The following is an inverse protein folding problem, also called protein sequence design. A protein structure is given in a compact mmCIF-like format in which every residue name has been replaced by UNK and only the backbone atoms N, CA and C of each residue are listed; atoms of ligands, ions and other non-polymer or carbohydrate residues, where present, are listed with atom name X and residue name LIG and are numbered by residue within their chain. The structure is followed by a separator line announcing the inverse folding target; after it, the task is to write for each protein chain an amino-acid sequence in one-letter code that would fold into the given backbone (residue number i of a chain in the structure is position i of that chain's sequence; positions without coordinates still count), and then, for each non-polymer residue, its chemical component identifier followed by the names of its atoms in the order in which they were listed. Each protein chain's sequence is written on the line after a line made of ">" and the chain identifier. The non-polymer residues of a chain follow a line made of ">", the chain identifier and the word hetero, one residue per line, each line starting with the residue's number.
data_IF_508149007438
#
_entry.id   IF_508149007438
#
_cell.length_a   1.000
_cell.length_b   1.000
_cell.length_c   1.000
_cell.angle_alpha   90.00
_cell.angle_beta   90.00
_cell.angle_gamma   90.00
#
_symmetry.space_group_name_H-M   'P 1'
#
loop_
_entity.id
_entity.type
_entity.pdbx_description
1 polymer ?
#
# COMPACT_ATOMS: atom_id res chain seq x y z
N UNK A 1 -5.90 -8.59 23.31
CA UNK A 1 -5.24 -8.38 22.61
C UNK A 1 -5.85 -8.42 21.00
N UNK A 2 -6.09 -6.56 20.57
CA UNK A 2 -6.80 -6.75 18.70
C UNK A 2 -5.74 -6.60 18.46
N UNK A 3 -5.89 -7.37 17.08
CA UNK A 3 -4.78 -7.24 15.90
C UNK A 3 -6.06 -6.17 14.44
N UNK A 4 -5.11 -5.26 14.28
CA UNK A 4 -5.81 -4.30 12.82
C UNK A 4 -4.41 -4.02 12.07
N UNK A 5 -4.92 -3.36 10.64
CA UNK A 5 -4.31 -3.85 9.65
C UNK A 5 -5.01 -2.69 8.39
N UNK A 6 -4.10 -2.19 7.88
CA UNK A 6 -4.51 -1.24 6.98
C UNK A 6 -5.35 -2.02 5.49
N UNK A 7 -6.54 -1.19 5.35
CA UNK A 7 -6.78 -1.90 3.76
C UNK A 7 -6.30 -1.86 2.71
N UNK A 8 -5.98 -2.26 1.64
CA UNK A 8 -4.97 -2.82 0.34
C UNK A 8 -5.83 -2.39 -0.58
N UNK A 9 -5.36 -1.29 -1.48
CA UNK A 9 -5.82 -1.05 -3.12
C UNK A 9 -4.22 -1.41 -3.58
N UNK A 10 -4.98 -2.58 -4.62
CA UNK A 10 -3.64 -3.06 -5.77
C UNK A 10 -4.22 -2.17 -7.03
N UNK A 11 -3.18 -1.77 -7.82
CA UNK A 11 -3.24 -0.83 -9.05
C UNK A 11 -1.97 -1.81 -9.87
N UNK A 12 -2.60 -1.71 -11.52
CA UNK A 12 -1.51 -2.17 -12.42
C UNK A 12 -0.93 -1.36 -13.22
N UNK A 13 0.73 -1.29 -13.33
CA UNK A 13 1.25 -0.10 -14.02
C UNK A 13 2.36 -0.98 -14.87
N UNK A 14 2.14 -0.97 -16.08
CA UNK A 14 3.66 -1.65 -16.98
C UNK A 14 3.74 -2.54 -16.87
N UNK A 15 3.84 -4.10 -16.52
CA UNK A 15 4.06 -5.42 -15.89
C UNK A 15 4.32 -5.12 -14.16
N UNK A 16 4.07 -4.24 -13.80
CA UNK A 16 4.09 -4.23 -12.05
C UNK A 16 3.01 -3.55 -11.15
N UNK A 17 2.57 -4.34 -10.37
CA UNK A 17 1.38 -4.27 -9.44
C UNK A 17 2.26 -3.43 -8.17
N UNK A 18 1.00 -2.71 -8.17
CA UNK A 18 1.03 -1.01 -7.30
C UNK A 18 -0.23 -1.72 -5.98
N UNK A 19 0.46 -1.80 -4.98
CA UNK A 19 -0.35 -2.37 -3.52
C UNK A 19 0.06 -1.28 -2.56
N UNK A 20 -1.29 -0.51 -2.58
CA UNK A 20 -1.21 0.48 -1.58
C UNK A 20 -2.01 -0.15 0.17
N UNK A 21 -1.18 0.36 0.89
CA UNK A 21 -1.98 0.06 2.42
C UNK A 21 -2.40 1.42 2.59
N UNK A 22 -3.71 1.26 3.45
CA UNK A 22 -4.10 2.80 3.83
C UNK A 22 -5.55 2.86 5.28
N UNK A 23 -5.94 3.86 5.08
CA UNK A 23 -6.81 4.08 6.16
C UNK A 23 -7.97 3.94 4.95
N UNK A 24 -9.32 3.85 6.66
CA UNK A 24 -9.45 3.22 7.38
C UNK A 24 -8.34 1.94 7.66
N UNK A 25 -8.27 1.50 9.00
CA UNK A 25 -8.06 -0.24 9.35
C UNK A 25 -9.32 -0.92 9.82
N UNK A 26 -8.47 -1.99 9.34
CA UNK A 26 -9.40 -3.03 10.17
C UNK A 26 -9.19 -4.42 10.51
N UNK A 27 -10.12 -4.87 11.36
CA UNK A 27 -9.71 -6.13 11.90
C UNK A 27 -10.33 -6.98 11.36
N UNK A 28 -10.87 -7.30 10.26
CA UNK A 28 -11.78 -8.29 9.48
C UNK A 28 -11.06 -8.92 8.08
N UNK A 29 -11.44 -10.15 8.13
CA UNK A 29 -11.11 -10.38 6.04
C UNK A 29 -9.76 -12.38 6.90
N UNK A 30 -9.78 -12.99 6.49
CA UNK A 30 -9.42 -14.02 6.60
C UNK A 30 -7.68 -13.75 6.61
N UNK A 31 -7.26 -12.97 6.32
CA UNK A 31 -5.04 -13.16 6.91
C UNK A 31 -5.43 -12.13 7.87
N UNK A 32 -6.12 -11.34 8.21
CA UNK A 32 -6.00 -10.99 9.77
C UNK A 32 -6.35 -11.99 10.76
N UNK A 33 -7.52 -12.80 10.60
CA UNK A 33 -7.80 -13.69 11.36
C UNK A 33 -6.72 -14.68 11.70
N UNK A 34 -6.31 -15.58 10.27
CA UNK A 34 -5.57 -15.71 10.23
C UNK A 34 -4.00 -15.59 11.14
N UNK A 35 -3.76 -14.43 11.39
CA UNK A 35 -2.40 -13.73 11.82
C UNK A 35 -2.56 -13.74 12.89
N UNK A 36 -3.87 -13.39 13.58
CA UNK A 36 -4.99 -13.72 15.45
C UNK A 36 -4.76 -15.14 15.58
N UNK A 37 -4.89 -16.26 14.61
CA UNK A 37 -4.77 -17.07 15.16
C UNK A 37 -3.70 -17.69 15.21
N UNK A 38 -2.85 -17.92 14.60
CA UNK A 38 -1.68 -18.22 14.69
C UNK A 38 -0.41 -17.68 14.96
N UNK A 39 -0.51 -16.65 15.32
CA UNK A 39 0.50 -15.44 15.36
C UNK A 39 1.99 -15.80 15.09
N UNK A 40 1.61 -16.20 13.21
CA UNK A 40 2.53 -16.87 12.22
C UNK A 40 2.51 -15.90 11.19
N UNK A 41 3.61 -14.79 10.98
CA UNK A 41 3.50 -14.45 9.35
C UNK A 41 3.45 -15.24 8.41
N UNK A 42 4.11 -16.46 8.46
CA UNK A 42 4.19 -17.39 7.48
C UNK A 42 2.98 -17.76 7.12
N UNK A 43 1.89 -17.68 7.76
CA UNK A 43 0.45 -18.23 6.85
C UNK A 43 0.04 -17.61 5.68
N UNK A 44 0.83 -16.38 5.61
CA UNK A 44 0.22 -15.36 4.16
C UNK A 44 0.79 -16.45 2.95
N UNK A 45 -0.47 -16.47 2.29
CA UNK A 45 -0.01 -17.57 1.09
C UNK A 45 0.04 -16.51 -0.32
N UNK A 46 -0.27 -15.37 0.06
CA UNK A 46 -0.58 -14.43 -1.36
C UNK A 46 0.25 -12.81 -1.01
N UNK A 47 1.51 -12.96 -1.24
CA UNK A 47 2.31 -11.86 -1.08
C UNK A 47 1.77 -10.35 -1.34
N UNK A 48 1.19 -10.46 -2.24
CA UNK A 48 0.54 -9.28 -2.49
C UNK A 48 -0.16 -8.50 -2.03
N UNK A 49 -0.78 -8.87 -1.09
CA UNK A 49 -1.87 -8.83 -0.19
C UNK A 49 -1.15 -8.26 1.38
N UNK A 50 -0.35 -9.36 1.42
CA UNK A 50 0.23 -9.32 3.27
C UNK A 50 1.60 -8.50 3.09
N UNK A 51 2.53 -8.21 1.98
CA UNK A 51 3.53 -7.52 2.52
C UNK A 51 2.48 -5.53 3.01
N UNK A 52 2.19 -5.18 1.97
CA UNK A 52 1.52 -4.17 2.49
C UNK A 52 0.64 -3.72 3.65
N UNK A 53 -0.15 -5.42 4.43
CA UNK A 53 -0.90 -5.36 5.45
C UNK A 53 -0.04 -5.69 6.70
N UNK A 54 1.50 -6.50 6.31
CA UNK A 54 2.10 -6.68 7.46
C UNK A 54 2.90 -5.07 8.06
N UNK A 55 3.56 -4.81 6.86
CA UNK A 55 4.32 -3.61 6.79
C UNK A 55 3.95 -2.26 6.51
N UNK A 56 2.98 -2.14 5.76
CA UNK A 56 2.15 -1.05 5.15
C UNK A 56 2.89 -0.50 4.02
N UNK A 57 2.71 0.95 3.82
CA UNK A 57 3.22 1.49 2.89
C UNK A 57 2.94 1.44 1.57
N UNK A 58 4.19 1.53 0.58
CA UNK A 58 3.49 1.18 -1.17
C UNK A 58 4.09 0.25 -1.58
N UNK A 59 3.91 -0.85 -1.96
CA UNK A 59 4.35 -2.20 -2.32
C UNK A 59 4.71 -2.12 -3.86
N UNK A 60 5.65 -2.16 -4.46
CA UNK A 60 5.80 -2.39 -5.88
C UNK A 60 6.21 -3.98 -5.99
N UNK A 61 5.11 -4.60 -7.25
CA UNK A 61 5.71 -5.97 -7.44
C UNK A 61 5.93 -6.02 -8.88
N UNK A 62 6.79 -7.15 -8.95
CA UNK A 62 7.12 -7.22 -10.49
C UNK A 62 6.67 -9.00 -10.32
N UNK A 63 5.61 -9.38 -11.09
CA UNK A 63 4.65 -10.67 -10.73
C UNK A 63 4.57 -11.07 -9.36
N UNK A 64 4.91 -11.79 -8.57
CA UNK A 64 4.60 -11.91 -7.31
C UNK A 64 5.29 -11.85 -6.35
N UNK A 65 6.95 -10.98 -6.87
CA UNK A 65 7.89 -11.05 -5.72
C UNK A 65 7.87 -9.30 -5.95
N UNK A 66 7.86 -8.95 -4.39
CA UNK A 66 8.05 -7.23 -3.84
C UNK A 66 9.67 -7.10 -4.53
N UNK A 67 9.50 -5.98 -5.08
CA UNK A 67 10.71 -5.56 -5.43
C UNK A 67 11.42 -4.06 -5.18
N UNK A 68 10.26 -3.65 -4.47
CA UNK A 68 10.03 -1.95 -3.51
C UNK A 68 9.21 -2.12 -2.79
N UNK A 69 9.64 -1.50 -1.86
CA UNK A 69 8.64 -0.87 -0.66
C UNK A 69 8.82 0.78 -0.20
N UNK A 70 8.11 1.49 -0.25
CA UNK A 70 8.29 2.83 0.10
C UNK A 70 7.55 3.47 1.23
N UNK A 71 8.01 3.99 2.19
CA UNK A 71 7.02 4.82 3.38
C UNK A 71 6.82 5.88 3.12
N UNK A 72 5.40 6.10 2.66
CA UNK A 72 5.18 7.45 2.13
C UNK A 72 4.19 7.86 3.17
N UNK A 73 4.59 9.17 4.16
CA UNK A 73 3.64 9.84 5.19
C UNK A 73 2.47 10.97 3.87
N UNK A 74 1.47 10.73 3.21
CA UNK A 74 0.60 11.42 3.28
C UNK A 74 -0.46 10.47 2.47
N UNK A 75 -1.15 11.36 1.32
CA UNK A 75 -2.46 10.89 1.56
C UNK A 75 -2.33 10.25 -0.96
N UNK A 76 -3.28 9.39 -0.92
CA UNK A 76 -3.28 8.88 -2.51
C UNK A 76 -5.02 9.24 -3.09
N UNK A 77 -4.84 9.04 -3.94
CA UNK A 77 -6.51 9.13 -4.94
C UNK A 77 -5.72 8.43 -6.69
N UNK A 78 -7.08 8.32 -7.53
CA UNK A 78 -6.75 8.04 -8.48
C UNK A 78 -7.80 8.78 -9.65
N UNK A 79 -7.39 9.72 -10.19
CA UNK A 79 -8.28 10.37 -10.99
C UNK A 79 -7.18 10.41 -12.49
N UNK A 80 -7.96 11.17 -14.01
CA UNK A 80 -7.72 10.83 -14.71
C UNK A 80 -6.62 12.44 -15.08
N UNK A 81 -5.52 12.61 -14.06
CA UNK A 81 -4.41 13.66 -14.52
C UNK A 81 -3.89 13.38 -15.18
N UNK A 82 -3.18 14.43 -15.97
CA UNK A 82 -1.86 14.02 -16.71
C UNK A 82 -0.56 13.33 -15.81
N UNK A 83 -0.08 12.67 -16.28
CA UNK A 83 1.42 12.07 -15.08
C UNK A 83 2.50 11.68 -16.36
N UNK A 84 3.60 11.70 -16.28
CA UNK A 84 4.74 11.72 -16.90
C UNK A 84 5.75 11.11 -16.38
N UNK A 85 5.11 10.53 -14.98
CA UNK A 85 6.43 9.97 -14.24
C UNK A 85 6.66 8.42 -14.73
N UNK A 86 7.57 7.90 -14.91
CA UNK A 86 8.05 6.51 -14.78
C UNK A 86 7.83 5.87 -13.52
N UNK A 87 7.71 4.56 -13.64
CA UNK A 87 8.05 3.56 -12.39
C UNK A 87 9.70 4.23 -11.33
N UNK A 88 10.53 4.35 -11.73
CA UNK A 88 11.58 4.23 -11.20
C UNK A 88 11.36 6.24 -10.43
N UNK A 89 10.91 7.15 -11.07
CA UNK A 89 11.19 8.34 -11.12
C UNK A 89 10.02 8.40 -10.10
N UNK A 90 8.73 7.48 -9.97
CA UNK A 90 8.01 7.57 -8.90
C UNK A 90 8.46 7.27 -7.53
N UNK A 91 8.81 5.96 -7.84
CA UNK A 91 9.43 5.30 -6.43
C UNK A 91 10.34 6.40 -6.24
N UNK A 92 11.56 6.82 -6.80
CA UNK A 92 12.43 8.02 -6.24
C UNK A 92 11.60 8.80 -5.45
N UNK A 93 10.61 9.72 -5.65
CA UNK A 93 9.86 10.76 -5.24
C UNK A 93 9.38 10.51 -3.87
N UNK A 94 9.04 8.99 -3.83
CA UNK A 94 7.75 8.52 -2.96
C UNK A 94 9.51 8.39 -1.60
N UNK A 95 9.96 7.91 -1.98
CA UNK A 95 11.45 7.63 -1.05
C UNK A 95 12.18 9.04 -0.56
N UNK A 96 11.66 10.53 -1.19
CA UNK A 96 11.86 11.34 -0.80
C UNK A 96 10.57 12.38 0.05
N UNK A 97 9.32 11.32 0.17
CA UNK A 97 8.42 12.08 0.42
C UNK A 97 8.02 13.31 -0.36
N UNK A 98 7.81 13.01 -1.59
CA UNK A 98 7.82 14.38 -2.44
C UNK A 98 6.68 13.80 -3.16
N UNK A 99 5.60 14.55 -3.29
CA UNK A 99 3.73 14.59 -4.57
C UNK A 99 4.69 13.62 -5.53
N UNK A 100 4.38 12.70 -5.96
CA UNK A 100 4.38 11.47 -7.20
C UNK A 100 3.06 11.42 -8.12
N UNK A 101 3.01 10.59 -9.23
CA UNK A 101 2.26 10.38 -10.01
C UNK A 101 2.94 9.26 -10.54
N UNK A 102 2.03 7.83 -10.83
CA UNK A 102 1.92 7.05 -11.40
C UNK A 102 0.90 6.43 -12.69
N UNK A 103 0.88 6.57 -13.73
CA UNK A 103 -0.39 5.76 -14.67
C UNK A 103 -0.51 3.99 -14.38
N UNK A 104 -1.54 3.81 -14.13
CA UNK A 104 -2.23 2.93 -13.83
C UNK A 104 -3.39 2.43 -14.47
N UNK A 105 -3.84 1.10 -15.00
CA UNK A 105 -5.01 0.32 -15.54
C UNK A 105 -6.06 1.11 -15.37
N UNK A 106 -6.15 1.38 -14.04
CA UNK A 106 -7.25 1.90 -13.46
C UNK A 106 -7.31 3.59 -13.12
N UNK A 107 -6.46 4.45 -13.60
CA UNK A 107 -6.07 5.67 -13.77
C UNK A 107 -4.72 6.14 -13.47
N UNK A 108 -4.40 7.33 -13.19
CA UNK A 108 -3.31 7.62 -12.56
C UNK A 108 -3.91 7.96 -10.76
N UNK A 109 -2.88 7.21 -10.45
CA UNK A 109 -2.39 7.16 -9.22
C UNK A 109 -1.66 8.63 -8.46
N UNK A 110 -2.07 9.12 -8.00
CA UNK A 110 -1.62 10.38 -7.48
C UNK A 110 -1.58 10.45 -5.60
N UNK A 111 -0.01 10.38 -5.47
CA UNK A 111 0.08 10.54 -4.02
C UNK A 111 0.52 12.17 -3.76
N UNK A 112 0.06 12.82 -2.93
CA UNK A 112 0.07 14.14 -2.11
C UNK A 112 0.54 14.00 -0.79
N UNK A 113 1.75 14.81 -0.10
CA UNK A 113 1.63 15.19 1.32
C UNK A 113 0.27 15.68 1.97
N UNK A 114 -0.56 17.07 1.28
CA UNK A 114 -2.28 16.76 1.61
C UNK A 114 -3.20 16.61 0.57
N UNK A 115 -4.41 16.38 0.94
CA UNK A 115 -5.62 16.61 -0.06
C UNK A 115 -6.73 16.52 0.61
N UNK A 116 -7.44 17.09 -0.01
CA UNK A 116 -8.94 17.01 0.65
C UNK A 116 -9.50 15.78 -0.08
N UNK A 117 -10.19 15.09 0.25
CA UNK A 117 -10.98 13.75 0.05
C UNK A 117 -10.24 12.67 -0.57
N UNK A 118 -8.73 12.46 -0.59
CA UNK A 118 -8.10 11.69 -0.59
C UNK A 118 -7.71 10.47 0.86
N UNK A 119 -7.32 9.53 0.29
CA UNK A 119 -7.32 8.23 1.25
C UNK A 119 -5.94 8.51 1.58
N UNK A 120 -5.49 8.33 3.14
CA UNK A 120 -4.54 8.35 4.37
C UNK A 120 -3.57 7.11 4.02
N UNK A 121 -1.98 7.14 3.39
CA UNK A 121 -1.47 5.91 2.98
C UNK A 121 -1.10 5.65 4.55
N UNK A 122 -1.30 4.32 4.66
CA UNK A 122 -0.58 3.44 6.11
C UNK A 122 0.68 3.14 5.98
N UNK A 123 1.73 4.02 6.87
CA UNK A 123 3.30 3.24 6.37
C UNK A 123 3.70 2.46 7.63
N UNK A 124 2.55 2.19 8.26
CA UNK A 124 3.00 1.49 9.97
C UNK A 124 2.90 -0.33 9.60
N UNK A 125 1.49 -0.40 8.57
CA UNK A 125 1.01 -2.03 8.49
C UNK A 125 0.18 -2.57 10.01
N UNK A 126 0.67 -3.58 9.92
CA UNK A 126 0.17 -4.35 11.29
C UNK A 126 0.13 -3.59 12.72
N UNK A 127 -0.89 -3.87 13.23
CA UNK A 127 -0.59 -3.38 14.71
C UNK A 127 -1.43 -4.34 15.79
N UNK A 128 -0.69 -4.76 17.02
CA UNK A 128 -0.65 -5.83 17.99
C UNK A 128 -1.66 -4.82 18.91
N UNK A 129 -3.30 -3.95 19.28
CA UNK A 129 -3.35 -3.62 20.21
C UNK A 129 -3.84 -4.60 21.76
N UNK A 130 -2.64 -4.01 22.84
CA UNK A 130 -2.63 -4.73 24.11
C UNK A 130 -3.99 -3.47 25.12
N UNK A 131 -4.93 -3.89 25.02
CA UNK A 131 -5.45 -3.59 26.34
C UNK A 131 -4.92 -4.38 27.54
#
# INVERSE_FOLDING_TARGET
>A
MRVVAPRVTVLNSEGYRIAIAHYPLTDEGDQIRRIRETMLLSSCEEPLLCYPLLYGGIVVFHGHKAVWRGEYDGYFKIDEGPCDSDILDFMSKVDRGEDACLKTEEGTLSLRAKCDSCIKVDQVGLRMIVD
#
